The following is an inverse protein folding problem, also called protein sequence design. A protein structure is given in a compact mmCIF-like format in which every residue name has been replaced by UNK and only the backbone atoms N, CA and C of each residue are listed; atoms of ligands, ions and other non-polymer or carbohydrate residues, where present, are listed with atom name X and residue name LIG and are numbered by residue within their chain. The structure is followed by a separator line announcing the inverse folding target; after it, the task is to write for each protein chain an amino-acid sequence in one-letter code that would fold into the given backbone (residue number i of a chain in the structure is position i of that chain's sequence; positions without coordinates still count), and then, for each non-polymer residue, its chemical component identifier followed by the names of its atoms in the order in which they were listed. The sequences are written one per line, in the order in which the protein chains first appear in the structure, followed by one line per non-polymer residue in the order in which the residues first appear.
data_IF_282352057570
#
_entry.id   IF_282352057570
#
_cell.length_a   1.000
_cell.length_b   1.000
_cell.length_c   1.000
_cell.angle_alpha   90.00
_cell.angle_beta   90.00
_cell.angle_gamma   90.00
#
_symmetry.space_group_name_H-M   'P 1'
#
loop_
_entity.id
_entity.type
_entity.pdbx_description
1 polymer ?
#
# COMPACT_ATOMS: atom_id res chain seq x y z
N UNK A 1 -10.62 10.17 4.66
CA UNK A 1 -9.30 9.42 4.16
C UNK A 1 -8.76 9.62 3.05
N UNK A 2 -7.89 9.78 2.98
CA UNK A 2 -7.14 10.20 1.61
C UNK A 2 -7.01 9.20 0.43
N UNK A 3 -7.20 7.82 0.78
CA UNK A 3 -7.07 6.68 0.33
C UNK A 3 -8.23 6.34 -0.48
N UNK A 4 -9.50 7.40 -0.55
CA UNK A 4 -10.68 6.78 -1.06
C UNK A 4 -10.75 8.18 -2.41
N UNK A 5 -9.43 9.11 -2.60
CA UNK A 5 -10.24 10.43 -3.36
C UNK A 5 -10.01 9.81 -4.80
N UNK A 6 -10.69 10.31 -5.81
CA UNK A 6 -10.80 10.12 -7.17
C UNK A 6 -9.76 10.61 -7.77
N UNK A 7 -9.10 11.82 -6.91
CA UNK A 7 -7.53 12.09 -7.96
C UNK A 7 -6.36 11.12 -7.32
N UNK A 8 -6.63 10.43 -6.98
CA UNK A 8 -5.38 9.87 -6.14
C UNK A 8 -4.60 9.13 -7.52
N UNK A 9 -3.27 9.49 -7.82
CA UNK A 9 -3.01 8.59 -8.62
C UNK A 9 -2.45 7.06 -8.17
N UNK A 10 -1.77 6.29 -9.03
CA UNK A 10 -1.72 4.78 -8.39
C UNK A 10 -0.43 4.56 -7.68
N UNK A 11 0.97 5.62 -8.10
CA UNK A 11 1.95 5.40 -7.10
C UNK A 11 2.38 5.83 -5.69
N UNK A 12 1.18 7.12 -5.83
CA UNK A 12 0.24 7.49 -4.58
C UNK A 12 -0.72 6.56 -3.46
N UNK A 13 -1.09 5.69 -4.27
CA UNK A 13 -2.03 4.59 -3.55
C UNK A 13 -1.43 3.73 -2.83
N UNK A 14 0.11 3.48 -4.14
CA UNK A 14 0.74 1.94 -3.44
C UNK A 14 1.73 3.05 -1.94
N UNK A 15 2.14 4.07 -2.16
CA UNK A 15 3.05 4.55 -1.11
C UNK A 15 1.81 4.63 0.05
N UNK A 16 0.77 5.44 -0.09
CA UNK A 16 -0.55 5.37 1.25
C UNK A 16 -0.60 3.98 1.89
N UNK A 17 -0.67 2.58 1.02
CA UNK A 17 -1.05 1.69 1.15
C UNK A 17 0.42 1.00 2.24
N UNK A 18 1.20 1.10 1.59
CA UNK A 18 2.96 0.60 2.47
C UNK A 18 2.64 1.49 4.06
N UNK A 19 2.40 2.66 3.61
CA UNK A 19 2.57 3.86 5.17
C UNK A 19 1.74 2.80 5.98
N UNK A 20 -0.07 2.80 5.53
CA UNK A 20 -1.00 1.87 6.60
C UNK A 20 -0.24 0.47 6.88
N UNK A 21 0.28 0.04 6.36
CA UNK A 21 0.53 -1.66 6.18
C UNK A 21 1.77 -1.33 7.65
N UNK A 22 2.66 -0.62 7.17
CA UNK A 22 3.66 -0.39 8.46
C UNK A 22 3.49 0.57 9.58
N UNK A 23 1.98 1.11 9.34
CA UNK A 23 1.01 1.95 10.85
C UNK A 23 0.72 0.44 11.40
N UNK A 24 0.07 -0.27 11.03
CA UNK A 24 -0.50 -1.73 11.44
C UNK A 24 0.58 -3.05 12.57
N UNK A 25 1.57 -2.74 11.86
CA UNK A 25 2.25 -3.55 12.39
C UNK A 25 3.19 -2.63 13.83
N UNK A 26 3.05 -1.36 13.95
CA UNK A 26 3.52 -0.50 15.12
C UNK A 26 2.65 -0.96 16.21
N UNK A 27 0.56 -0.47 15.70
CA UNK A 27 0.15 -1.22 16.52
C UNK A 27 0.11 -2.67 17.17
N UNK A 28 0.75 -3.37 16.03
CA UNK A 28 0.50 -5.11 16.71
C UNK A 28 1.69 -5.44 17.70
N UNK A 29 2.80 -4.17 17.92
CA UNK A 29 3.49 -4.15 18.84
C UNK A 29 3.56 -3.68 19.80
N UNK A 30 2.29 -2.75 20.46
CA UNK A 30 1.74 -1.98 21.26
C UNK A 30 0.16 -2.66 21.81
N UNK A 31 0.58 -4.08 21.95
CA UNK A 31 -0.62 -4.44 22.79
C UNK A 31 -1.43 -4.17 24.00
N UNK A 32 -0.43 -3.14 24.92
CA UNK A 32 -0.22 -3.12 25.84
C UNK A 32 -1.51 -1.74 26.18
N UNK A 33 -0.55 -0.98 25.18
CA UNK A 33 -1.53 0.70 24.82
C UNK A 33 -2.86 0.50 24.00
N UNK A 34 -3.06 -0.36 23.45
CA UNK A 34 -4.19 -0.55 22.47
C UNK A 34 -5.32 -1.22 23.52
N UNK A 35 -4.74 -1.92 24.15
CA UNK A 35 -5.75 -3.40 25.52
C UNK A 35 -5.76 -1.96 26.28
N UNK A 36 -5.26 -0.97 26.97
CA UNK A 36 -5.39 -0.30 28.04
C UNK A 36 -6.60 0.80 27.29
N UNK A 37 -6.59 1.65 25.91
CA UNK A 37 -7.43 2.45 25.62
C UNK A 37 -8.85 1.70 25.31
N UNK A 38 -8.99 0.61 25.33
CA UNK A 38 -9.88 -0.61 24.95
C UNK A 38 -10.52 -0.67 26.07
N UNK A 39 -10.00 -1.23 27.18
CA UNK A 39 -10.67 -1.07 28.81
C UNK A 39 -11.70 0.24 29.21
N UNK A 40 -10.71 1.26 28.86
CA UNK A 40 -11.13 2.89 28.92
C UNK A 40 -12.17 3.11 28.54
N UNK A 41 -12.27 2.95 27.26
CA UNK A 41 -13.42 2.72 26.03
C UNK A 41 -14.26 2.21 27.19
N UNK A 42 -14.17 0.88 26.64
CA UNK A 42 -15.48 0.24 27.24
C UNK A 42 -15.72 -0.33 28.80
N UNK A 43 -15.17 0.79 29.72
CA UNK A 43 -15.35 0.74 31.01
C UNK A 43 -15.18 -0.19 31.82
N UNK A 44 -14.06 -1.27 31.41
CA UNK A 44 -14.17 -2.17 31.69
C UNK A 44 -12.35 -2.50 32.72
N UNK A 45 -12.22 -2.89 34.33
CA UNK A 45 -11.30 -2.97 34.54
C UNK A 45 -10.80 -4.09 34.82
N UNK A 46 -10.99 -5.36 34.37
CA UNK A 46 -10.36 -6.96 33.99
C UNK A 46 -11.35 -7.93 33.37
N UNK A 47 -10.24 -8.33 32.82
CA UNK A 47 -10.85 -9.90 31.51
C UNK A 47 -11.95 -10.49 32.60
N UNK A 48 -13.38 -11.02 31.92
CA UNK A 48 -13.84 -11.90 32.68
C UNK A 48 -13.58 -13.18 32.56
N UNK A 49 -12.78 -13.22 33.74
CA UNK A 49 -12.69 -15.18 34.08
C UNK A 49 -13.92 -16.03 33.79
N UNK A 50 -13.63 -16.77 33.05
CA UNK A 50 -14.50 -17.97 32.59
C UNK A 50 -13.97 -19.63 33.38
N UNK A 51 -14.38 -19.80 34.31
CA UNK A 51 -14.33 -21.56 35.11
C UNK A 51 -13.74 -22.24 33.85
N UNK A 52 -12.50 -22.83 33.44
CA UNK A 52 -12.16 -23.88 32.52
C UNK A 52 -12.83 -25.40 33.83
N UNK A 53 -13.16 -25.98 32.72
CA UNK A 53 -13.35 -27.35 33.19
C UNK A 53 -12.56 -28.00 33.09
N UNK A 54 -11.41 -28.97 34.29
CA UNK A 54 -10.88 -29.50 33.80
C UNK A 54 -10.96 -30.77 33.76
N UNK A 55 -11.03 -31.56 32.33
CA UNK A 55 -11.42 -32.97 32.63
C UNK A 55 -10.41 -34.13 33.37
N UNK A 56 -11.24 -34.93 34.65
CA UNK A 56 -10.56 -35.44 34.94
C UNK A 56 -10.12 -37.05 33.90
N UNK A 57 -8.38 -37.22 34.52
CA UNK A 57 -8.07 -38.22 33.93
C UNK A 57 -8.24 -39.53 34.46
N UNK A 58 -8.34 -40.60 33.78
CA UNK A 58 -8.34 -42.25 33.92
C UNK A 58 -7.22 -42.39 34.58
N UNK A 59 -7.34 -43.70 35.15
CA UNK A 59 -5.85 -44.14 36.25
C UNK A 59 -4.80 -44.36 35.37
N UNK A 60 -4.98 -44.76 34.17
CA UNK A 60 -4.09 -44.94 33.37
C UNK A 60 -3.96 -44.40 32.37
N UNK A 61 -3.82 -42.79 31.69
CA UNK A 61 -3.68 -41.50 31.21
C UNK A 61 -2.93 -40.96 31.47
N UNK A 62 -1.66 -40.77 31.08
CA UNK A 62 -0.43 -39.97 31.52
C UNK A 62 -0.89 -38.65 30.53
N UNK A 63 -0.49 -37.58 31.25
CA UNK A 63 -0.62 -36.48 30.75
C UNK A 63 0.27 -35.75 29.62
N UNK A 64 0.31 -36.45 28.12
CA UNK A 64 1.48 -36.28 27.00
C UNK A 64 1.35 -35.15 26.80
N UNK A 65 0.52 -34.07 26.70
CA UNK A 65 0.93 -32.76 26.66
C UNK A 65 -0.16 -32.05 27.84
N UNK A 66 1.38 -31.17 28.20
CA UNK A 66 1.08 -30.16 28.92
C UNK A 66 0.11 -28.82 27.91
N UNK A 67 -1.26 -29.22 28.37
CA UNK A 67 -2.34 -28.20 27.82
C UNK A 67 -1.84 -26.62 28.08
N UNK A 68 -1.35 -26.11 26.95
CA UNK A 68 -0.65 -24.80 27.05
C UNK A 68 -1.93 -23.89 27.14
N UNK A 69 -2.21 -23.38 28.76
CA UNK A 69 -3.27 -22.78 28.96
C UNK A 69 -2.65 -21.19 28.62
N UNK A 70 -3.32 -20.68 27.75
CA UNK A 70 -3.54 -18.97 28.03
C UNK A 70 -3.97 -18.58 29.26
N UNK A 71 -3.30 -17.43 29.60
CA UNK A 71 -4.70 -16.69 30.23
C UNK A 71 -5.55 -15.56 29.37
N UNK A 72 -6.35 -15.38 30.18
CA UNK A 72 -7.47 -14.30 29.05
C UNK A 72 -6.72 -13.14 28.41
N UNK A 73 -5.17 -12.67 29.04
CA UNK A 73 -4.96 -11.83 28.21
C UNK A 73 -4.06 -12.51 27.19
N UNK A 74 -3.59 -13.54 27.23
CA UNK A 74 -2.54 -13.89 26.12
C UNK A 74 -3.87 -14.59 24.89
N UNK A 75 -4.84 -14.98 25.70
CA UNK A 75 -6.04 -15.33 24.74
C UNK A 75 -6.38 -14.56 23.44
N UNK A 76 -6.42 -12.91 24.52
CA UNK A 76 -7.04 -11.98 23.75
C UNK A 76 -6.45 -11.54 22.26
N UNK A 77 -4.65 -11.48 23.23
CA UNK A 77 -3.84 -10.87 22.45
C UNK A 77 -3.76 -11.75 21.53
N UNK A 78 -3.52 -13.02 21.03
CA UNK A 78 -3.17 -13.88 20.18
C UNK A 78 -4.26 -14.27 19.09
N UNK A 79 -5.94 -14.42 19.98
CA UNK A 79 -6.72 -15.23 19.05
C UNK A 79 -7.47 -14.28 18.62
N UNK A 80 -7.55 -12.95 19.07
CA UNK A 80 -8.43 -11.70 18.77
C UNK A 80 -7.43 -10.46 18.23
N UNK A 81 -6.52 -9.57 19.15
CA UNK A 81 -6.06 -8.30 18.43
C UNK A 81 -4.57 -8.78 17.59
N UNK A 82 -3.62 -9.86 17.44
CA UNK A 82 -3.00 -10.14 16.69
C UNK A 82 -3.71 -11.09 14.91
N UNK A 83 -5.06 -11.68 15.44
CA UNK A 83 -5.59 -12.15 14.09
C UNK A 83 -6.35 -10.63 12.97
N UNK A 84 -6.77 -9.64 13.83
CA UNK A 84 -7.05 -8.71 13.47
C UNK A 84 -6.33 -8.08 12.80
N UNK A 85 -4.59 -7.32 13.45
CA UNK A 85 -3.96 -7.08 13.04
C UNK A 85 -3.86 -7.31 11.88
N UNK A 86 -2.77 -9.18 12.04
CA UNK A 86 -2.40 -9.52 10.69
C UNK A 86 -3.36 -9.87 9.41
N UNK A 87 -4.67 -9.63 9.62
CA UNK A 87 -5.56 -9.82 8.22
C UNK A 87 -5.32 -8.54 8.00
N UNK A 88 -5.62 -7.29 8.65
CA UNK A 88 -5.62 -6.16 7.86
C UNK A 88 -4.03 -5.88 7.19
N UNK A 89 -2.72 -5.92 7.92
CA UNK A 89 -1.84 -6.09 7.42
C UNK A 89 -1.43 -6.76 6.15
N UNK A 90 -2.33 -8.03 6.03
CA UNK A 90 -1.88 -9.24 4.84
C UNK A 90 -3.16 -8.39 3.96
N UNK A 91 -4.17 -7.86 4.10
CA UNK A 91 -5.04 -7.24 2.72
C UNK A 91 -4.73 -6.36 2.36
N UNK A 92 -3.76 -5.17 3.20
CA UNK A 92 -2.83 -4.16 2.67
C UNK A 92 -1.76 -4.59 1.55
N UNK A 93 -1.50 -5.50 1.82
CA UNK A 93 -0.23 -6.02 1.70
C UNK A 93 -0.57 -6.54 -0.06
N UNK A 94 -2.14 -7.47 -0.22
CA UNK A 94 -2.25 -8.20 -1.20
C UNK A 94 -2.80 -6.64 -2.05
N UNK A 95 -3.44 -5.55 -1.66
CA UNK A 95 -3.72 -4.71 -2.62
C UNK A 95 -2.85 -3.60 -3.06
N UNK A 96 -1.76 -3.74 -2.39
CA UNK A 96 -0.25 -2.85 -2.43
C UNK A 96 0.29 -3.87 -3.67
N UNK A 97 0.43 -5.05 -3.57
CA UNK A 97 0.77 -6.15 -5.15
C UNK A 97 -0.08 -6.11 -6.08
N UNK A 98 -1.18 -5.43 -6.22
CA UNK A 98 -1.88 -5.65 -7.21
C UNK A 98 -2.00 -4.51 -7.72
N UNK A 99 -1.77 -3.16 -7.14
CA UNK A 99 -1.26 -1.40 -7.36
C UNK A 99 -0.39 -1.53 -8.43
N UNK A 100 1.04 -2.30 -7.21
CA UNK A 100 1.99 -1.89 -7.84
C UNK A 100 2.59 -3.12 -9.45
N UNK A 101 1.92 -4.06 -9.30
CA UNK A 101 1.52 -5.18 -10.92
C UNK A 101 1.33 -4.13 -11.80
N UNK A 102 -0.19 -3.82 -11.46
CA UNK A 102 -0.29 -2.98 -12.24
C UNK A 102 0.55 -0.85 -12.21
N UNK A 103 0.91 -1.02 -11.86
CA UNK A 103 1.92 0.36 -11.48
C UNK A 103 3.05 0.12 -12.47
N UNK A 104 3.50 -0.93 -12.41
CA UNK A 104 4.94 -1.94 -13.54
C UNK A 104 4.63 -1.66 -15.05
N UNK A 105 3.13 -1.53 -15.05
CA UNK A 105 3.10 -1.88 -16.47
C UNK A 105 2.17 -0.58 -17.30
N UNK A 106 2.29 0.19 -16.36
CA UNK A 106 1.77 1.26 -16.67
C UNK A 106 2.68 2.75 -16.32
N UNK A 107 3.91 2.56 -15.30
CA UNK A 107 5.06 3.31 -14.84
C UNK A 107 5.42 3.96 -15.89
N UNK A 108 5.97 3.77 -17.26
CA UNK A 108 5.45 4.96 -18.90
C UNK A 108 5.32 6.00 -18.44
N UNK A 109 3.83 6.29 -18.21
CA UNK A 109 3.00 6.85 -18.63
C UNK A 109 2.86 8.29 -16.84
N UNK A 110 3.58 7.89 -15.86
CA UNK A 110 3.63 8.53 -15.02
C UNK A 110 5.10 9.43 -14.81
N UNK A 111 6.12 8.68 -15.83
CA UNK A 111 7.94 9.24 -15.33
C UNK A 111 7.67 9.75 -16.54
N UNK A 112 6.88 9.94 -17.87
CA UNK A 112 7.43 10.20 -19.18
C UNK A 112 7.88 11.37 -19.34
N UNK A 113 8.20 12.22 -18.46
CA UNK A 113 9.24 14.00 -18.53
C UNK A 113 10.48 13.79 -18.49
N UNK A 114 10.27 12.78 -17.24
CA UNK A 114 11.69 12.62 -16.41
C UNK A 114 12.93 11.55 -16.75
N UNK A 115 12.12 10.02 -17.30
CA UNK A 115 12.95 9.21 -18.05
C UNK A 115 13.91 9.59 -19.08
N UNK A 116 14.69 9.00 -18.99
CA UNK A 116 15.64 9.44 -20.63
C UNK A 116 15.25 8.27 -21.85
N UNK A 117 15.68 8.31 -23.27
CA UNK A 117 15.10 8.03 -24.13
C UNK A 117 15.18 6.69 -24.22
N UNK A 118 16.13 6.00 -23.56
CA UNK A 118 16.56 4.60 -23.97
C UNK A 118 15.71 4.17 -22.71
N UNK A 119 15.68 4.40 -21.49
CA UNK A 119 14.75 3.79 -20.51
C UNK A 119 13.10 4.08 -20.71
N UNK A 120 12.73 4.90 -21.83
CA UNK A 120 11.24 5.58 -21.93
C UNK A 120 11.17 4.08 -23.07
N UNK A 121 12.39 3.40 -24.09
CA UNK A 121 11.65 2.81 -24.87
C UNK A 121 11.36 1.24 -23.89
N UNK A 122 12.23 0.92 -23.35
CA UNK A 122 12.75 0.17 -22.38
C UNK A 122 11.21 -0.36 -21.61
N UNK A 123 11.04 0.58 -21.24
CA UNK A 123 9.21 0.74 -20.43
C UNK A 123 7.89 0.87 -21.24
N UNK A 124 8.68 1.52 -22.82
CA UNK A 124 7.78 1.40 -23.68
C UNK A 124 7.09 -0.10 -24.35
N UNK A 125 8.15 -1.32 -24.09
CA UNK A 125 8.73 -2.38 -24.69
C UNK A 125 7.72 -3.26 -23.66
N UNK A 126 7.80 -2.96 -22.77
CA UNK A 126 7.06 -3.68 -21.17
C UNK A 126 5.95 -3.47 -21.97
N UNK A 127 4.90 -2.30 -21.76
CA UNK A 127 3.59 -1.83 -22.05
C UNK A 127 3.20 -2.51 -23.53
N UNK A 128 3.93 -2.60 -24.36
CA UNK A 128 3.13 -3.88 -25.82
C UNK A 128 3.27 -5.16 -25.71
N UNK A 129 4.76 -5.70 -24.57
CA UNK A 129 4.51 -7.20 -24.01
C UNK A 129 3.03 -7.39 -23.59
N UNK A 130 2.94 -6.57 -22.70
CA UNK A 130 2.22 -6.86 -22.09
C UNK A 130 0.44 -6.76 -22.58
N UNK A 131 0.36 -6.09 -23.26
CA UNK A 131 -1.10 -5.67 -24.02
C UNK A 131 -1.07 -6.10 -25.71
N UNK A 132 0.12 -7.13 -26.09
CA UNK A 132 0.47 -7.69 -27.56
C UNK A 132 -0.57 -7.47 -28.09
N UNK A 133 -1.69 -7.97 -27.97
CA UNK A 133 -3.05 -8.02 -28.50
C UNK A 133 -3.81 -6.42 -29.26
N UNK A 134 -3.46 -5.46 -28.23
CA UNK A 134 -4.31 -4.23 -28.00
C UNK A 134 -3.66 -3.13 -28.17
N UNK A 135 -2.14 -3.23 -28.12
CA UNK A 135 -1.25 -2.21 -28.32
C UNK A 135 -0.05 -2.89 -29.11
N UNK A 136 0.27 -2.07 -30.42
CA UNK A 136 1.37 -1.95 -31.58
C UNK A 136 2.27 -1.51 -30.88
N UNK A 137 3.48 -2.46 -31.88
CA UNK A 137 4.73 -1.88 -31.09
C UNK A 137 5.17 -0.78 -31.81
N UNK A 138 4.45 0.29 -32.72
CA UNK A 138 4.75 1.79 -32.89
C UNK A 138 4.45 2.60 -31.78
N UNK A 139 3.95 2.06 -30.26
CA UNK A 139 3.95 2.62 -29.23
C UNK A 139 5.28 3.37 -28.48
N UNK A 140 6.03 2.43 -29.18
CA UNK A 140 7.90 2.90 -28.76
C UNK A 140 7.97 4.63 -28.83
N UNK A 141 7.63 4.31 -30.18
CA UNK A 141 8.08 5.53 -31.36
C UNK A 141 6.79 6.95 -30.70
N UNK A 142 5.69 6.50 -30.72
CA UNK A 142 4.48 7.57 -30.40
C UNK A 142 4.82 7.92 -28.70
N UNK A 143 5.78 7.24 -27.50
CA UNK A 143 6.04 7.79 -26.54
C UNK A 143 6.94 8.84 -26.42
N UNK A 144 8.16 8.31 -27.13
CA UNK A 144 9.29 9.24 -27.70
C UNK A 144 8.42 10.91 -28.31
N UNK A 145 7.87 10.41 -29.16
CA UNK A 145 7.56 11.83 -29.76
C UNK A 145 6.46 12.38 -28.85
N UNK A 146 6.07 11.57 -28.31
CA UNK A 146 5.17 12.64 -26.56
C UNK A 146 6.04 12.98 -26.29
N UNK A 147 7.09 12.10 -25.49
CA UNK A 147 8.38 12.59 -24.69
C UNK A 147 8.40 13.86 -25.36
N UNK A 148 8.93 14.30 -26.48
CA UNK A 148 9.43 15.64 -26.71
C UNK A 148 8.99 16.35 -27.52
N UNK A 149 7.20 16.13 -27.45
CA UNK A 149 6.21 17.52 -27.60
C UNK A 149 5.96 18.06 -26.34
N UNK A 150 6.20 17.04 -24.79
CA UNK A 150 5.87 17.46 -24.09
C UNK A 150 6.84 18.54 -23.18
N UNK A 151 8.11 17.89 -23.44
CA UNK A 151 9.37 18.75 -23.19
C UNK A 151 9.03 20.32 -24.17
N UNK A 152 8.50 20.38 -25.48
CA UNK A 152 8.48 21.60 -26.13
C UNK A 152 7.70 22.32 -25.61
N UNK A 153 6.27 21.85 -25.08
CA UNK A 153 5.50 22.33 -24.71
C UNK A 153 5.72 23.08 -23.03
N UNK A 154 6.55 22.48 -22.82
CA UNK A 154 7.47 23.37 -21.44
C UNK A 154 8.48 24.64 -21.43
N UNK A 155 9.52 24.62 -22.70
CA UNK A 155 9.71 25.44 -23.21
C UNK A 155 8.88 26.53 -23.75
N UNK A 156 7.73 26.16 -24.23
CA UNK A 156 6.69 27.14 -24.85
C UNK A 156 5.96 29.01 -23.63
N UNK A 157 5.85 28.16 -22.32
CA UNK A 157 5.38 28.93 -21.60
C UNK A 157 6.43 29.99 -21.13
N UNK A 158 7.49 29.89 -21.37
CA UNK A 158 8.84 30.86 -21.18
C UNK A 158 9.03 31.58 -22.22
N UNK A 159 8.70 31.96 -23.13
CA UNK A 159 8.40 32.79 -24.83
C UNK A 159 6.98 33.84 -24.66
N UNK A 160 6.88 34.60 -24.15
CA UNK A 160 6.42 35.89 -24.16
C UNK A 160 6.60 37.23 -23.37
N UNK A 161 7.82 37.28 -23.56
CA UNK A 161 8.32 38.73 -23.05
C UNK A 161 8.57 39.32 -24.64
N UNK A 162 7.46 40.31 -25.08
CA UNK A 162 7.74 41.09 -25.82
C UNK A 162 8.53 42.21 -25.49
N UNK A 163 9.74 42.49 -26.21
CA UNK A 163 10.15 44.13 -25.59
C UNK A 163 9.65 45.04 -26.42
N UNK A 164 8.75 46.00 -25.00
CA UNK A 164 8.26 46.97 -25.95
C UNK A 164 9.19 47.97 -26.55
N UNK A 165 9.42 47.81 -27.65
CA UNK A 165 9.91 49.03 -28.51
C UNK A 165 9.45 50.54 -28.23
N UNK A 166 10.74 51.04 -27.37
CA UNK A 166 10.63 52.70 -27.45
C UNK A 166 11.29 53.08 -28.21
N UNK A 167 9.85 53.96 -29.24
CA UNK A 167 10.00 55.27 -29.75
C UNK A 167 9.28 55.37 -31.21
N UNK A 168 9.04 57.11 -31.30
CA UNK A 168 8.48 57.32 -32.22
C UNK A 168 6.65 57.13 -32.86
N UNK A 169 5.98 58.27 -32.80
CA UNK A 169 6.33 59.84 -32.81
C UNK A 169 5.89 60.96 -31.55
#
# INVERSE_FOLDING_TARGET
MHLQKVELDLAEAVNLLKSLASFFLEIRKDFDGYKRKGMELCGLTSYKIKRKQIRKLKTDEIRDNEEIYFNERDKFRIQTFYAIIDKLTAEMDRRCQAYIGTLEQFDVLFHLKDVNVTELKEKGLTISKAFCHDIKNDIIEELVHLQCHLKSLNLGSNRVAIPENPRTY
#
